data_IF_981853908720
#
_entry.id   IF_981853908720
#
_cell.length_a   1.000
_cell.length_b   1.000
_cell.length_c   1.000
_cell.angle_alpha   90.00
_cell.angle_beta   90.00
_cell.angle_gamma   90.00
#
_symmetry.space_group_name_H-M   'P 1'
#
loop_
_entity.id
_entity.type
_entity.pdbx_description
1 polymer ?
#
# COMPACT_ATOMS: atom_id res chain seq x y z
N UNK A 1 -0.38 -8.04 14.98
CA UNK A 1 -0.49 -6.44 14.98
C UNK A 1 -1.63 -6.11 14.27
N UNK A 2 -2.25 -4.90 14.60
CA UNK A 2 -3.03 -4.58 13.45
C UNK A 2 -2.93 -2.85 13.55
N UNK A 3 -3.20 -2.56 12.73
CA UNK A 3 -3.12 -1.32 11.89
C UNK A 3 -4.69 -0.41 12.07
N UNK A 4 -4.73 0.19 13.19
CA UNK A 4 -6.46 0.53 12.67
C UNK A 4 -6.25 1.96 12.89
N UNK A 5 -7.57 2.39 11.92
CA UNK A 5 -8.21 4.25 11.73
C UNK A 5 -9.50 4.21 12.23
N UNK A 6 -9.62 4.78 13.18
CA UNK A 6 -10.80 5.20 13.91
C UNK A 6 -11.31 6.35 14.04
N UNK A 7 -12.39 6.45 13.61
CA UNK A 7 -13.67 8.07 13.63
C UNK A 7 -12.78 9.16 12.58
N UNK A 8 -11.89 8.61 11.99
CA UNK A 8 -11.48 9.61 10.96
C UNK A 8 -12.29 10.79 10.35
N UNK A 9 -11.97 12.18 10.43
CA UNK A 9 -12.46 13.50 10.29
C UNK A 9 -11.25 14.16 9.62
N UNK A 10 -11.69 14.24 8.31
CA UNK A 10 -10.94 15.41 7.45
C UNK A 10 -11.71 16.60 6.80
N UNK A 11 -11.10 17.74 6.72
CA UNK A 11 -12.06 18.90 6.29
C UNK A 11 -10.81 20.00 6.00
N UNK A 12 -11.35 20.66 4.43
CA UNK A 12 -10.69 21.31 3.61
C UNK A 12 -11.76 22.31 3.64
N UNK A 13 -11.02 23.32 3.83
CA UNK A 13 -12.20 25.07 4.62
C UNK A 13 -13.51 24.34 4.55
N UNK A 14 -14.64 24.72 4.22
CA UNK A 14 -16.01 24.19 4.23
C UNK A 14 -16.44 23.11 3.96
N UNK A 15 -15.81 21.88 3.12
CA UNK A 15 -16.30 20.81 2.73
C UNK A 15 -15.38 19.63 3.87
N UNK A 16 -16.33 18.81 4.11
CA UNK A 16 -15.94 17.32 4.84
C UNK A 16 -15.64 16.41 3.87
N UNK A 17 -14.31 16.25 3.85
CA UNK A 17 -13.84 15.43 2.36
C UNK A 17 -14.22 13.45 3.20
N UNK A 18 -13.60 13.39 4.45
CA UNK A 18 -13.63 11.89 5.09
C UNK A 18 -14.55 12.88 6.29
N UNK A 19 -15.55 11.70 6.78
CA UNK A 19 -16.71 11.85 7.58
C UNK A 19 -16.61 10.83 8.60
N UNK A 20 -16.20 10.77 9.83
CA UNK A 20 -16.59 9.31 10.17
C UNK A 20 -16.00 8.36 9.85
N UNK A 21 -14.75 7.82 9.09
CA UNK A 21 -14.49 6.58 8.61
C UNK A 21 -13.17 5.57 9.60
N UNK A 22 -13.96 4.73 9.72
CA UNK A 22 -13.08 3.53 10.51
C UNK A 22 -12.26 2.39 9.58
N UNK A 23 -11.42 1.70 9.59
CA UNK A 23 -10.98 0.96 8.97
C UNK A 23 -9.45 0.15 9.72
N UNK A 24 -9.15 -1.04 9.41
CA UNK A 24 -8.15 -1.68 10.14
C UNK A 24 -7.68 -2.62 8.98
N UNK A 25 -6.05 -2.86 9.53
CA UNK A 25 -5.74 -3.89 8.90
C UNK A 25 -4.57 -5.16 9.68
N UNK A 26 -4.68 -5.88 9.82
CA UNK A 26 -4.02 -7.19 10.54
C UNK A 26 -3.10 -7.50 9.78
N UNK A 27 -1.53 -7.82 10.14
CA UNK A 27 -0.40 -8.43 9.75
C UNK A 27 -0.73 -9.95 8.95
N UNK A 28 -0.14 -9.75 7.92
CA UNK A 28 -0.61 -11.05 6.87
C UNK A 28 -2.02 -10.63 6.06
N UNK A 29 -2.43 -9.73 6.33
CA UNK A 29 -3.87 -9.57 5.24
C UNK A 29 -3.92 -8.45 4.32
N UNK A 30 -4.44 -9.24 3.27
CA UNK A 30 -4.55 -7.13 2.09
C UNK A 30 -5.91 -6.83 2.62
N UNK A 31 -5.85 -5.71 2.16
CA UNK A 31 -7.10 -4.99 2.40
C UNK A 31 -7.00 -3.60 1.18
N UNK A 32 -8.49 -3.75 1.03
CA UNK A 32 -8.30 -3.35 -0.29
C UNK A 32 -9.16 -1.60 0.22
N UNK A 33 -9.15 -0.16 0.35
CA UNK A 33 -9.75 0.75 0.32
C UNK A 33 -10.11 1.30 -1.14
N UNK A 34 -11.22 0.86 -1.64
CA UNK A 34 -11.82 1.24 -2.79
C UNK A 34 -13.09 2.48 -3.02
N UNK A 35 -13.44 2.85 -3.60
CA UNK A 35 -14.46 3.91 -4.16
C UNK A 35 -14.42 4.85 -5.46
N UNK A 36 -15.16 5.36 -5.45
CA UNK A 36 -14.98 6.30 -6.72
C UNK A 36 -14.56 7.86 -6.56
N UNK A 37 -14.01 8.58 -7.49
CA UNK A 37 -13.34 9.62 -7.08
C UNK A 37 -13.95 10.27 -6.54
N UNK A 38 -12.78 11.06 -5.54
CA UNK A 38 -13.82 11.85 -4.40
C UNK A 38 -14.06 11.60 -3.33
N UNK A 39 -14.20 10.02 -2.99
CA UNK A 39 -14.60 9.46 -1.97
C UNK A 39 -14.14 9.66 -0.67
N UNK A 40 -12.70 10.11 -0.69
CA UNK A 40 -12.13 10.19 0.14
C UNK A 40 -11.29 8.80 0.56
N UNK A 41 -10.89 7.62 -0.25
CA UNK A 41 -9.69 7.17 -0.03
C UNK A 41 -8.30 8.06 -0.25
N UNK A 42 -8.49 8.05 -0.70
CA UNK A 42 -6.48 8.95 -1.02
C UNK A 42 -5.95 10.03 0.54
N UNK A 43 -6.96 11.12 0.57
CA UNK A 43 -6.94 11.26 1.81
C UNK A 43 -7.56 10.11 3.49
N UNK A 44 -8.12 9.32 3.49
CA UNK A 44 -7.83 8.67 4.36
C UNK A 44 -6.85 7.64 4.83
N UNK A 45 -6.57 7.54 3.33
CA UNK A 45 -4.88 6.52 3.31
C UNK A 45 -3.60 7.24 3.40
N UNK A 46 -3.83 8.95 3.53
CA UNK A 46 -2.92 9.81 3.32
C UNK A 46 -2.86 9.95 4.79
N UNK A 47 -4.15 10.58 5.58
CA UNK A 47 -3.83 10.00 6.99
C UNK A 47 -3.23 9.33 8.03
N UNK A 48 -3.60 8.00 7.48
CA UNK A 48 -3.00 6.83 8.14
C UNK A 48 -1.36 6.80 7.59
N UNK A 49 -1.09 7.07 6.66
CA UNK A 49 0.68 7.07 6.18
C UNK A 49 1.22 8.65 7.22
N UNK A 50 0.14 9.44 7.83
CA UNK A 50 1.22 10.48 8.17
C UNK A 50 1.36 11.80 7.43
N UNK A 51 1.43 11.52 6.09
CA UNK A 51 1.18 12.74 5.16
C UNK A 51 -0.01 13.84 5.65
N UNK A 52 -1.23 13.63 5.78
CA UNK A 52 -2.20 14.49 6.24
C UNK A 52 -2.48 14.02 7.74
N UNK A 53 -2.78 15.40 8.46
CA UNK A 53 -2.99 15.36 9.64
C UNK A 53 -4.30 15.45 9.65
N UNK A 54 -5.40 14.35 10.41
CA UNK A 54 -7.15 14.22 10.59
C UNK A 54 -7.34 15.67 11.62
N UNK A 55 -8.85 15.91 11.06
CA UNK A 55 -9.35 17.02 12.13
C UNK A 55 -10.17 16.29 13.45
N UNK A 56 -10.06 15.19 13.18
CA UNK A 56 -10.58 14.33 14.43
C UNK A 56 -10.62 12.79 13.89
N UNK A 57 -10.43 11.93 15.17
CA UNK A 57 -10.20 10.70 14.59
C UNK A 57 -8.84 10.41 15.80
N UNK A 58 -8.61 8.98 15.16
CA UNK A 58 -7.31 8.17 15.55
C UNK A 58 -6.78 7.22 14.70
N UNK A 59 -5.25 7.06 15.10
CA UNK A 59 -4.58 6.10 14.21
C UNK A 59 -3.70 4.98 15.49
N UNK A 60 -3.81 4.38 15.06
CA UNK A 60 -2.97 3.35 16.03
C UNK A 60 -2.01 1.97 15.42
N UNK A 61 -1.33 1.43 15.57
CA UNK A 61 -0.54 0.28 15.69
C UNK A 61 -0.90 -0.24 17.33
N UNK A 62 -1.49 -1.37 17.26
CA UNK A 62 -2.25 -2.43 18.81
C UNK A 62 -2.89 -1.18 19.31
N UNK A 63 -1.97 -0.60 20.38
CA UNK A 63 -2.63 0.18 21.52
C UNK A 63 -1.56 1.17 21.45
N UNK A 64 -0.74 1.65 20.20
CA UNK A 64 0.29 2.91 20.26
C UNK A 64 -0.33 3.73 19.10
N UNK A 65 -0.93 4.86 19.95
CA UNK A 65 -1.31 5.84 19.05
C UNK A 65 -0.45 6.48 18.55
N UNK A 66 -0.44 6.70 17.13
CA UNK A 66 -0.02 7.56 16.07
C UNK A 66 -0.41 8.31 15.33
N UNK A 67 -1.54 8.81 15.87
CA UNK A 67 -2.70 10.04 15.19
C UNK A 67 -1.39 11.45 14.53
N UNK A 68 -0.61 12.21 15.23
CA UNK A 68 0.16 12.80 15.34
C UNK A 68 1.97 12.99 14.95
N UNK A 69 1.97 11.76 14.75
CA UNK A 69 3.01 11.32 14.24
C UNK A 69 3.80 11.32 12.81
N UNK A 70 4.53 11.70 12.67
CA UNK A 70 4.64 12.09 11.18
C UNK A 70 5.35 10.99 10.27
N UNK A 71 5.77 11.05 9.13
CA UNK A 71 5.86 9.69 8.09
C UNK A 71 6.96 9.00 8.49
N UNK A 72 8.29 9.50 9.22
CA UNK A 72 9.38 9.40 9.01
C UNK A 72 9.44 8.47 10.23
N UNK A 73 8.55 8.88 11.30
CA UNK A 73 8.12 8.08 12.96
C UNK A 73 7.39 7.01 12.56
N UNK A 74 6.15 7.16 12.02
CA UNK A 74 5.55 5.71 11.57
C UNK A 74 6.37 4.87 10.63
N UNK A 75 7.25 5.15 10.19
CA UNK A 75 8.57 4.17 9.61
C UNK A 75 9.24 3.79 10.06
N UNK A 76 9.69 4.29 11.13
CA UNK A 76 10.25 3.56 12.24
C UNK A 76 9.54 2.42 13.46
N UNK A 77 8.49 2.62 13.31
CA UNK A 77 7.43 1.73 13.99
C UNK A 77 6.70 0.79 13.29
N UNK A 78 7.48 0.76 11.64
CA UNK A 78 6.83 -0.55 11.07
C UNK A 78 5.74 -0.20 9.50
N UNK A 79 5.50 1.12 9.74
CA UNK A 79 4.60 1.79 8.18
C UNK A 79 5.34 1.94 7.06
N UNK A 80 5.36 1.24 5.92
CA UNK A 80 6.45 1.21 4.58
C UNK A 80 4.94 2.25 3.41
N UNK A 81 5.86 2.58 2.90
CA UNK A 81 4.67 3.35 1.78
C UNK A 81 5.46 3.48 0.78
N UNK A 82 4.21 3.28 -0.28
CA UNK A 82 4.62 2.81 -1.82
C UNK A 82 3.87 3.84 -2.76
N UNK A 83 4.45 4.87 -2.42
CA UNK A 83 3.72 6.00 -3.68
C UNK A 83 3.47 5.90 -4.92
N UNK A 84 2.37 6.59 -5.45
CA UNK A 84 1.57 6.16 -6.98
C UNK A 84 3.09 6.91 -7.73
N UNK A 85 3.99 8.10 -7.53
CA UNK A 85 4.38 8.33 -8.38
C UNK A 85 5.87 7.57 -7.87
N UNK A 86 6.53 7.56 -9.21
CA UNK A 86 8.54 6.83 -9.29
C UNK A 86 9.03 7.66 -7.84
N UNK A 87 9.32 6.81 -6.96
CA UNK A 87 9.81 7.65 -5.91
C UNK A 87 11.41 7.09 -5.86
N UNK A 88 12.03 6.46 -6.61
CA UNK A 88 13.28 5.79 -7.20
C UNK A 88 14.29 6.69 -6.80
N UNK A 89 15.57 7.01 -6.74
CA UNK A 89 16.30 8.02 -6.82
C UNK A 89 17.19 8.18 -8.22
N UNK A 90 16.69 8.90 -9.06
CA UNK A 90 16.79 8.58 -10.37
C UNK A 90 18.68 8.38 -10.79
N UNK A 91 19.03 9.28 -9.88
CA UNK A 91 20.95 9.52 -10.21
C UNK A 91 22.08 8.40 -9.06
N UNK A 92 20.77 7.34 -8.16
CA UNK A 92 21.48 6.14 -7.45
C UNK A 92 21.28 5.20 -8.80
N UNK A 93 22.21 4.08 -8.69
CA UNK A 93 22.40 2.52 -8.95
C UNK A 93 20.94 2.10 -7.89
N UNK A 94 20.05 1.21 -8.51
CA UNK A 94 19.35 0.11 -7.58
C UNK A 94 20.09 -0.19 -6.08
N UNK A 95 21.18 -0.95 -6.56
CA UNK A 95 22.17 -0.94 -5.46
C UNK A 95 22.20 0.22 -4.32
N UNK A 96 22.51 0.86 -4.54
CA UNK A 96 22.63 2.43 -3.57
C UNK A 96 21.33 3.05 -3.57
N UNK A 97 20.45 2.63 -3.95
CA UNK A 97 18.82 3.21 -3.66
C UNK A 97 18.36 2.09 -2.59
N UNK A 98 18.32 1.11 -2.67
CA UNK A 98 18.25 0.12 -1.48
C UNK A 98 19.48 0.46 -0.48
N UNK A 99 20.65 0.44 -0.42
CA UNK A 99 21.31 0.66 0.63
C UNK A 99 21.18 1.82 1.34
N UNK A 100 21.45 3.02 1.02
CA UNK A 100 21.16 4.43 1.63
C UNK A 100 19.66 4.05 2.21
N UNK A 101 18.89 3.39 2.03
CA UNK A 101 17.52 3.46 3.04
C UNK A 101 18.36 2.03 4.12
N UNK A 102 18.76 0.96 4.06
CA UNK A 102 19.46 0.11 5.11
C UNK A 102 20.65 0.91 6.32
N UNK A 103 21.22 1.65 5.33
CA UNK A 103 22.45 2.66 6.28
C UNK A 103 21.50 3.09 7.30
N UNK A 104 20.00 4.10 6.97
CA UNK A 104 19.25 4.95 7.80
C UNK A 104 18.68 3.81 8.63
N UNK A 105 18.71 2.83 8.70
CA UNK A 105 18.56 1.85 9.55
C UNK A 105 19.19 1.72 11.18
N UNK A 106 20.68 2.16 11.19
CA UNK A 106 21.48 1.66 12.06
C UNK A 106 22.14 0.13 11.95
N UNK A 107 21.38 -0.76 11.55
CA UNK A 107 21.87 -2.43 11.76
C UNK A 107 23.17 -2.27 11.68
N UNK A 108 24.04 -3.11 11.93
CA UNK A 108 25.22 -3.54 11.43
C UNK A 108 25.70 -3.74 10.01
N UNK A 109 26.56 -3.83 9.77
CA UNK A 109 26.91 -3.47 8.47
C UNK A 109 26.40 -5.15 7.64
N UNK A 110 27.13 -5.83 8.56
CA UNK A 110 26.48 -7.33 7.89
C UNK A 110 25.54 -7.56 7.20
N UNK A 111 24.67 -7.14 8.54
CA UNK A 111 23.40 -7.47 8.10
C UNK A 111 23.00 -6.51 6.78
N UNK A 112 23.04 -5.09 6.78
CA UNK A 112 22.71 -4.42 5.92
C UNK A 112 23.34 -5.25 4.40
N UNK A 113 24.16 -5.97 4.69
CA UNK A 113 25.14 -6.58 3.48
C UNK A 113 24.21 -7.45 3.21
N UNK A 114 24.00 -8.34 3.78
CA UNK A 114 23.37 -9.86 3.94
C UNK A 114 21.19 -9.02 3.34
N UNK A 115 21.14 -8.26 4.06
CA UNK A 115 19.62 -8.06 3.27
C UNK A 115 19.63 -7.65 2.41
N UNK A 116 20.89 -6.58 1.99
CA UNK A 116 20.81 -5.88 0.46
C UNK A 116 20.57 -6.88 -0.64
N UNK A 117 22.07 -8.20 -0.37
CA UNK A 117 21.68 -9.35 -1.40
C UNK A 117 20.38 -9.64 -1.38
N UNK A 118 20.08 -9.92 -0.66
CA UNK A 118 18.77 -10.98 -0.32
C UNK A 118 17.58 -10.47 -0.85
N UNK A 119 17.47 -8.65 -1.01
CA UNK A 119 16.97 -7.95 -1.62
C UNK A 119 16.87 -7.64 -3.45
N UNK A 120 18.00 -7.84 -3.02
CA UNK A 120 18.52 -8.10 -5.46
C UNK A 120 18.21 -9.63 -5.32
N UNK A 121 18.24 -10.35 -4.89
CA UNK A 121 17.88 -11.68 -5.36
C UNK A 121 16.07 -12.00 -5.38
N UNK A 122 15.86 -11.69 -4.12
CA UNK A 122 14.03 -11.76 -4.29
C UNK A 122 13.74 -11.02 -5.29
N UNK A 123 14.06 -9.33 -5.57
CA UNK A 123 13.24 -8.98 -6.75
C UNK A 123 13.66 -9.12 -8.17
N UNK A 124 14.65 -9.79 -8.30
CA UNK A 124 15.51 -10.09 -9.67
C UNK A 124 16.07 -9.02 -10.04
N UNK A 125 16.73 -8.35 -9.28
CA UNK A 125 17.33 -6.94 -9.54
C UNK A 125 18.90 -7.02 -9.87
N UNK A 126 19.94 -8.47 -10.33
CA UNK A 126 21.01 -8.55 -10.42
C UNK A 126 21.30 -7.89 -11.28
N UNK A 127 20.76 -8.12 -12.52
CA UNK A 127 21.10 -7.63 -14.14
C UNK A 127 20.90 -6.34 -13.84
N UNK A 128 20.09 -5.48 -13.62
CA UNK A 128 20.54 -4.04 -13.07
C UNK A 128 20.95 -3.13 -12.41
N UNK A 129 21.55 -3.88 -11.09
CA UNK A 129 21.66 -3.80 -10.18
C UNK A 129 22.69 -2.61 -9.97
N UNK A 130 23.76 -2.03 -10.95
CA UNK A 130 24.51 -1.39 -11.40
C UNK A 130 23.69 -0.03 -12.56
N UNK A 131 22.78 -0.07 -12.36
CA UNK A 131 21.71 0.58 -13.46
C UNK A 131 21.48 2.03 -12.57
N UNK A 132 21.17 3.14 -13.03
CA UNK A 132 20.37 4.10 -12.52
C UNK A 132 19.15 4.20 -12.81
N UNK A 133 18.78 4.73 -11.37
CA UNK A 133 17.04 5.22 -11.59
C UNK A 133 16.21 4.95 -12.88
N UNK A 134 17.24 6.12 -13.21
CA UNK A 134 16.35 6.72 -14.38
C UNK A 134 16.98 5.46 -15.91
N UNK A 135 17.68 4.99 -15.98
CA UNK A 135 17.54 4.16 -16.93
C UNK A 135 16.23 2.83 -16.82
N UNK A 136 16.19 2.60 -15.46
CA UNK A 136 15.26 1.25 -15.45
C UNK A 136 13.75 1.68 -15.92
N UNK A 137 13.17 0.42 -16.69
CA UNK A 137 12.05 -0.06 -17.18
C UNK A 137 10.94 0.00 -15.76
N UNK A 138 9.46 0.35 -16.47
CA UNK A 138 8.85 0.37 -15.23
C UNK A 138 8.72 -0.70 -13.68
N UNK A 139 8.78 -1.99 -14.67
CA UNK A 139 8.63 -3.08 -13.77
C UNK A 139 10.35 -3.02 -12.75
N UNK A 140 11.04 -2.91 -13.30
CA UNK A 140 12.58 -2.83 -12.23
C UNK A 140 12.49 -1.53 -11.18
N UNK A 141 12.26 -0.56 -12.07
CA UNK A 141 11.37 0.34 -11.44
C UNK A 141 10.81 0.31 -10.05
N UNK A 142 9.84 -0.46 -10.30
CA UNK A 142 8.40 -1.25 -9.28
C UNK A 142 8.92 -1.88 -8.46
N UNK A 143 9.49 -2.67 -8.89
CA UNK A 143 10.40 -3.78 -8.07
C UNK A 143 11.81 -3.17 -7.20
N UNK A 144 12.62 -2.31 -7.55
CA UNK A 144 13.34 -1.44 -6.60
C UNK A 144 12.83 -0.44 -5.49
N UNK A 145 11.64 -0.32 -5.96
CA UNK A 145 11.17 0.99 -4.80
C UNK A 145 10.41 -0.24 -3.88
N UNK A 146 9.73 -1.00 -4.31
CA UNK A 146 9.66 -2.20 -3.31
C UNK A 146 10.59 -2.88 -2.20
N UNK A 147 11.61 -3.23 -2.70
CA UNK A 147 12.58 -3.70 -2.08
C UNK A 147 13.70 -2.65 -1.16
N UNK A 148 13.39 -1.36 -1.48
CA UNK A 148 13.69 -0.36 -0.81
C UNK A 148 12.66 -0.21 0.68
N UNK A 149 11.23 -0.15 0.32
CA UNK A 149 10.38 -0.14 1.52
C UNK A 149 10.78 -1.51 2.03
N UNK A 150 11.29 -2.38 1.65
CA UNK A 150 11.19 -3.44 2.77
C UNK A 150 12.64 -3.71 3.28
N UNK A 151 13.73 -2.88 3.30
CA UNK A 151 15.03 -2.61 3.93
C UNK A 151 14.51 -2.21 4.94
N UNK A 152 13.68 -1.33 5.50
CA UNK A 152 13.50 -1.12 6.81
C UNK A 152 12.02 -2.16 7.71
N UNK A 153 12.45 -3.03 7.20
CA UNK A 153 11.59 -4.36 8.05
C UNK A 153 9.91 -3.81 8.10
N UNK A 154 9.39 -3.62 7.76
CA UNK A 154 7.73 -3.14 7.66
C UNK A 154 6.90 -3.60 7.96
N UNK A 155 6.17 -3.98 9.38
CA UNK A 155 5.16 -4.65 10.18
C UNK A 155 3.81 -4.62 8.74
N UNK A 156 3.35 -3.33 7.94
CA UNK A 156 2.52 -3.00 7.27
C UNK A 156 3.15 -2.35 6.25
N UNK A 157 2.60 -1.90 4.85
CA UNK A 157 2.84 -1.44 3.67
C UNK A 157 1.61 -1.11 2.90
N UNK A 158 1.74 0.54 2.73
CA UNK A 158 1.11 1.43 1.79
C UNK A 158 0.67 1.56 1.12
N UNK A 159 0.12 0.63 -0.35
CA UNK A 159 0.39 1.20 -1.27
C UNK A 159 -0.90 2.19 -2.25
N UNK A 160 -0.13 3.23 -2.94
CA UNK A 160 -1.45 3.86 -3.53
C UNK A 160 -1.08 3.51 -4.76
N UNK A 161 -2.05 3.41 -5.45
CA UNK A 161 -2.67 3.07 -6.63
C UNK A 161 -1.65 2.59 -7.38
N UNK A 162 -0.92 0.82 -7.32
CA UNK A 162 -0.05 0.07 -7.18
C UNK A 162 0.03 -0.07 -8.84
N UNK A 163 -1.35 -0.19 -9.40
CA UNK A 163 -1.53 -0.63 -10.68
C UNK A 163 -1.81 0.70 -11.79
N UNK A 164 -2.20 1.62 -11.67
CA UNK A 164 -1.57 2.69 -12.06
C UNK A 164 -1.26 2.75 -13.22
N UNK A 165 -1.32 3.25 -14.09
CA UNK A 165 -0.31 3.27 -15.65
C UNK A 165 0.71 2.18 -16.12
N UNK A 166 0.44 1.05 -15.25
CA UNK A 166 1.18 0.17 -15.26
C UNK A 166 0.57 -1.09 -16.63
N UNK A 167 0.93 -1.77 -17.35
CA UNK A 167 0.94 -2.42 -18.29
C UNK A 167 0.57 -4.07 -17.40
N UNK A 168 -0.51 -4.83 -18.38
CA UNK A 168 -1.17 -5.93 -17.80
C UNK A 168 0.15 -6.94 -17.50
N UNK A 169 1.15 -7.12 -17.96
CA UNK A 169 2.16 -7.79 -17.24
C UNK A 169 2.83 -7.82 -16.13
N UNK A 170 3.01 -6.54 -15.79
CA UNK A 170 3.58 -6.12 -14.52
C UNK A 170 2.76 -5.73 -13.54
N UNK A 171 1.52 -5.33 -14.13
CA UNK A 171 0.27 -5.44 -13.25
C UNK A 171 0.54 -6.99 -12.57
N UNK A 172 0.41 -8.27 -13.31
CA UNK A 172 0.53 -9.48 -12.47
C UNK A 172 1.48 -9.95 -11.18
N UNK A 173 2.69 -9.10 -11.99
CA UNK A 173 4.20 -9.42 -11.55
C UNK A 173 4.18 -8.41 -10.09
N UNK A 174 3.58 -7.52 -10.12
CA UNK A 174 3.20 -6.80 -8.89
C UNK A 174 2.36 -7.05 -7.91
N UNK A 175 0.93 -8.04 -8.43
CA UNK A 175 0.41 -8.63 -7.53
C UNK A 175 1.21 -9.87 -6.75
N UNK A 176 2.19 -10.72 -7.45
CA UNK A 176 2.72 -11.79 -7.00
C UNK A 176 3.61 -11.37 -6.05
N UNK A 177 3.81 -9.86 -5.94
CA UNK A 177 5.05 -9.58 -4.92
C UNK A 177 4.33 -9.08 -3.72
N UNK A 178 3.13 -8.53 -4.13
CA UNK A 178 1.96 -8.28 -2.82
C UNK A 178 1.73 -9.31 -1.95
N UNK A 179 1.38 -10.35 -2.68
CA UNK A 179 0.92 -11.85 -2.02
C UNK A 179 2.08 -12.36 -1.64
N UNK A 180 2.88 -12.30 -1.85
CA UNK A 180 4.39 -12.76 -1.07
C UNK A 180 4.43 -12.01 -0.04
N UNK A 181 4.24 -10.77 0.27
CA UNK A 181 4.46 -9.88 1.12
C UNK A 181 3.16 -10.27 2.17
N UNK A 182 2.61 -10.87 1.66
CA UNK A 182 1.29 -11.74 3.23
C UNK A 182 1.49 -12.45 3.69
N UNK A 183 2.41 -13.13 2.88
CA UNK A 183 3.35 -14.78 3.13
C UNK A 183 3.96 -13.96 4.44
N UNK A 184 4.80 -13.02 4.49
CA UNK A 184 5.92 -13.00 5.45
C UNK A 184 5.16 -12.15 6.22
N UNK A 185 4.02 -12.42 6.66
CA UNK A 185 3.07 -11.68 7.84
C UNK A 185 2.97 -10.09 7.54
N UNK A 186 3.02 -9.03 6.26
CA UNK A 186 3.40 -7.82 6.52
C UNK A 186 1.37 -8.33 6.36
N UNK A 187 0.87 -6.81 6.66
CA UNK A 187 -0.29 -5.81 6.61
C UNK A 187 -0.04 -5.12 5.40
N UNK A 188 -1.30 -5.22 4.51
CA UNK A 188 -1.05 -4.05 3.40
C UNK A 188 -2.41 -3.38 3.03
N UNK A 189 -2.14 -2.23 3.33
CA UNK A 189 -3.56 -1.73 2.87
C UNK A 189 -3.55 -1.00 1.05
N UNK A 190 -3.90 -1.21 0.24
CA UNK A 190 -4.34 -0.90 -1.16
C UNK A 190 -5.22 -0.25 -1.48
N UNK A 191 -5.17 0.98 -2.26
CA UNK A 191 -6.03 2.00 -2.69
C UNK A 191 -5.39 2.02 -4.53
N UNK A 192 -6.73 1.70 -5.23
CA UNK A 192 -6.74 2.11 -6.53
C UNK A 192 -8.08 2.15 -7.00
N UNK A 193 -8.01 2.74 -8.21
CA UNK A 193 -8.98 2.89 -9.11
C UNK A 193 -9.15 1.48 -9.98
N UNK A 194 -8.21 0.85 -10.31
CA UNK A 194 -8.39 -0.35 -10.68
C UNK A 194 -9.27 -1.43 -9.71
N UNK A 195 -10.00 -1.66 -9.53
CA UNK A 195 -11.66 -2.58 -8.93
C UNK A 195 -10.91 -3.85 -8.94
N UNK A 196 -11.11 -4.37 -10.46
CA UNK A 196 -11.09 -5.81 -10.59
C UNK A 196 -9.71 -6.25 -10.48
N UNK A 197 -8.88 -5.70 -10.47
CA UNK A 197 -6.68 -6.05 -9.93
C UNK A 197 -6.83 -5.99 -8.81
N UNK A 198 -7.45 -4.87 -7.76
CA UNK A 198 -7.56 -4.48 -6.33
C UNK A 198 -8.12 -5.90 -5.85
N UNK A 199 -9.45 -6.27 -6.30
CA UNK A 199 -10.64 -6.86 -5.60
C UNK A 199 -10.10 -8.64 -5.83
N UNK A 200 -9.09 -8.49 -6.93
CA UNK A 200 -8.39 -9.95 -7.39
C UNK A 200 -7.34 -10.88 -6.22
N UNK A 201 -7.07 -9.78 -5.83
CA UNK A 201 -6.21 -9.98 -4.77
C UNK A 201 -6.61 -9.62 -3.29
N UNK A 202 -6.84 -9.45 -2.62
CA UNK A 202 -7.68 -8.84 -1.23
C UNK A 202 -8.39 -9.43 -0.64
N UNK A 203 -8.25 -9.81 0.74
CA UNK A 203 -8.74 -10.72 1.68
C UNK A 203 -10.31 -10.17 1.92
N UNK A 204 -10.28 -8.53 2.32
CA UNK A 204 -11.29 -7.74 2.48
C UNK A 204 -11.42 -6.37 1.88
N UNK A 205 -12.26 -5.75 1.79
CA UNK A 205 -12.35 -4.49 1.26
C UNK A 205 -13.14 -3.60 1.89
N UNK A 206 -12.85 -2.18 2.06
CA UNK A 206 -13.95 -0.76 2.12
C UNK A 206 -13.88 -0.13 1.00
N UNK A 207 -15.47 0.11 0.83
CA UNK A 207 -15.77 0.73 0.01
C UNK A 207 -16.44 1.71 0.50
N UNK A 208 -15.46 3.00 0.08
CA UNK A 208 -15.58 4.59 0.47
C UNK A 208 -16.82 4.96 -0.47
N UNK A 209 -17.66 5.70 0.05
CA UNK A 209 -18.62 6.67 -0.29
C UNK A 209 -18.70 8.24 -0.30
N UNK A 210 -18.75 9.10 -0.50
CA UNK A 210 -19.05 10.85 -0.19
C UNK A 210 -18.53 10.77 1.41
N UNK A 211 -17.70 10.17 1.17
CA UNK A 211 -16.47 10.47 2.88
C UNK A 211 -17.61 9.50 4.17
N UNK A 212 -17.29 8.42 3.61
CA UNK A 212 -18.09 7.70 4.56
C UNK A 212 -17.82 5.89 4.04
N UNK A 213 -17.94 4.79 4.98
CA UNK A 213 -17.37 4.03 4.36
C UNK A 213 -19.15 3.57 4.26
N UNK A 214 -19.35 2.63 2.62
CA UNK A 214 -20.75 2.14 2.33
C UNK A 214 -20.74 1.15 2.70
N UNK A 215 -19.59 0.25 2.30
CA UNK A 215 -19.92 -1.44 2.44
C UNK A 215 -18.40 -1.87 2.91
N UNK A 216 -18.22 -2.65 4.01
CA UNK A 216 -17.20 -3.72 4.55
C UNK A 216 -17.37 -5.21 4.02
N UNK A 217 -16.80 -6.11 3.19
CA UNK A 217 -16.61 -6.99 3.42
C UNK A 217 -15.59 -7.67 2.64
N UNK A 218 -15.48 -9.29 2.36
CA UNK A 218 -14.48 -9.95 1.39
C UNK A 218 -15.06 -9.31 -0.32
N UNK A 219 -14.74 -9.66 -1.17
CA UNK A 219 -14.43 -9.21 -2.55
C UNK A 219 -15.74 -9.59 -3.57
N UNK A 220 -15.91 -11.03 -2.58
CA UNK A 220 -17.34 -11.72 -3.01
C UNK A 220 -18.69 -11.14 -2.81
N UNK A 221 -18.58 -10.49 -1.55
CA UNK A 221 -19.60 -10.12 -0.48
C UNK A 221 -19.63 -8.66 -1.02
N UNK A 222 -18.49 -7.90 -1.79
CA UNK A 222 -18.95 -6.41 -2.19
C UNK A 222 -19.14 -6.92 -3.56
N UNK A 223 -18.89 -7.87 -4.57
CA UNK A 223 -19.32 -8.46 -5.77
C UNK A 223 -20.95 -8.46 -5.86
N UNK A 224 -21.56 -9.18 -4.90
CA UNK A 224 -22.44 -9.39 -4.87
C UNK A 224 -23.75 -8.72 -4.09
N UNK A 225 -23.04 -7.34 -3.47
CA UNK A 225 -24.14 -6.68 -2.89
C UNK A 225 -25.10 -5.58 -3.90
N UNK A 226 -26.30 -5.57 -3.90
CA UNK A 226 -26.56 -4.50 -4.95
C UNK A 226 -26.53 -2.80 -5.02
N UNK A 227 -26.34 -2.67 -3.66
CA UNK A 227 -25.90 -1.28 -3.14
C UNK A 227 -24.66 -1.03 -4.08
N UNK A 228 -23.86 -1.78 -3.49
CA UNK A 228 -22.29 -1.59 -4.12
C UNK A 228 -22.64 -1.43 -5.55
N UNK A 229 -22.83 -2.44 -6.26
CA UNK A 229 -23.26 -2.70 -7.88
C UNK A 229 -23.80 -1.22 -8.10
N UNK A 230 -24.91 -1.16 -7.70
CA UNK A 230 -25.35 0.19 -8.44
C UNK A 230 -24.56 1.53 -7.86
N UNK A 231 -23.65 1.85 -6.96
CA UNK A 231 -23.25 2.65 -6.83
C UNK A 231 -21.39 2.45 -7.48
N UNK A 232 -21.00 1.51 -7.52
CA UNK A 232 -19.48 1.97 -8.14
C UNK A 232 -19.14 0.82 -8.93
N UNK A 233 -19.78 -0.53 -8.64
CA UNK A 233 -19.11 -1.95 -9.34
C UNK A 233 -19.88 -1.91 -10.99
N UNK A 234 -20.56 -1.39 -11.19
CA UNK A 234 -21.99 -2.05 -12.19
C UNK A 234 -22.79 -3.42 -12.32
N UNK A 235 -23.75 -3.07 -12.56
CA UNK A 235 -24.68 -4.40 -12.76
C UNK A 235 -23.55 -5.31 -13.94
N UNK A 236 -22.99 -5.26 -14.99
CA UNK A 236 -22.13 -6.15 -15.34
C UNK A 236 -20.68 -6.22 -14.52
N UNK A 237 -20.58 -6.37 -13.42
CA UNK A 237 -19.04 -6.58 -12.85
C UNK A 237 -18.95 -7.97 -13.02
N UNK A 238 -17.67 -8.85 -13.21
CA UNK A 238 -17.53 -10.11 -12.90
C UNK A 238 -16.55 -9.96 -11.87
N UNK A 239 -16.60 -10.47 -10.45
CA UNK A 239 -14.97 -11.07 -9.74
C UNK A 239 -14.81 -12.24 -10.39
N UNK A 240 -13.02 -11.69 -10.40
CA UNK A 240 -12.26 -12.60 -11.46
C UNK A 240 -11.30 -12.60 -10.14
N UNK A 241 -11.17 -13.71 -9.29
CA UNK A 241 -9.95 -14.26 -8.37
C UNK A 241 -9.09 -14.42 -8.83
N UNK A 242 -7.73 -13.96 -8.52
CA UNK A 242 -6.74 -15.09 -8.58
C UNK A 242 -5.80 -15.58 -7.63
N UNK A 243 -5.43 -16.84 -8.22
CA UNK A 243 -5.07 -18.05 -7.39
C UNK A 243 -3.27 -17.71 -7.74
N UNK A 244 -2.22 -17.51 -6.85
CA UNK A 244 -1.00 -17.65 -6.79
C UNK A 244 -0.53 -18.95 -5.99
N UNK A 245 0.26 -19.67 -7.08
CA UNK A 245 0.76 -20.82 -6.62
C UNK A 245 1.80 -20.41 -6.05
N UNK A 246 2.54 -20.85 -4.64
CA UNK A 246 3.62 -20.60 -3.94
C UNK A 246 5.09 -21.02 -4.91
#
# INVERSE_FOLDING_TARGET
MVLRAEHLIKKYGKRTVVNDVSFDVKQGEIVGLLGPNGAGKTTSFYMTTGLVVPNGGKIFIDEHEITSDPVYKRARVGIGYLAQEASVFRKMSVEDNIASVLEMTGKPKEYQKEKLESLIAEFRLQKVRKNLGDQLSGGERRRTEIARCLAIDPKFIMLDEPFAGVDPIAVEDIQQIVWKLKDKNIGILITDHNVQETLSITDRAYLLFEGRILFEGTPEELAANETVRAKYLSNSFVLRKKEFQL
#
